data_IF_210023445562
#
_entry.id   IF_210023445562
#
_cell.length_a   1.000
_cell.length_b   1.000
_cell.length_c   1.000
_cell.angle_alpha   90.00
_cell.angle_beta   90.00
_cell.angle_gamma   90.00
#
_symmetry.space_group_name_H-M   'P 1'
#
loop_
_entity.id
_entity.type
_entity.pdbx_description
1 polymer ?
#
# COMPACT_ATOMS: atom_id res chain seq x y z
N UNK A 1 -27.74 -45.70 -12.87
CA UNK A 1 -27.87 -45.48 -11.52
C UNK A 1 -26.89 -43.67 -11.83
N UNK A 2 -27.54 -42.53 -11.81
CA UNK A 2 -26.96 -41.29 -12.84
C UNK A 2 -26.76 -40.57 -11.18
N UNK A 3 -25.37 -40.72 -11.16
CA UNK A 3 -24.62 -40.02 -9.69
C UNK A 3 -25.25 -38.18 -9.93
N UNK A 4 -25.73 -37.62 -9.18
CA UNK A 4 -25.96 -36.13 -9.33
C UNK A 4 -24.31 -35.49 -9.31
N UNK A 5 -24.81 -34.63 -10.17
CA UNK A 5 -23.67 -33.33 -10.69
C UNK A 5 -23.47 -32.41 -8.85
N UNK A 6 -22.39 -32.45 -8.78
CA UNK A 6 -22.22 -31.63 -7.44
C UNK A 6 -21.88 -30.35 -7.95
N UNK A 7 -23.39 -29.80 -7.79
CA UNK A 7 -23.92 -28.05 -7.81
C UNK A 7 -22.25 -26.94 -8.04
N UNK A 8 -21.85 -26.72 -9.36
CA UNK A 8 -21.11 -25.74 -9.43
C UNK A 8 -21.33 -24.62 -8.91
N UNK A 9 -22.27 -24.27 -8.20
CA UNK A 9 -22.59 -22.72 -7.57
C UNK A 9 -21.77 -22.44 -6.61
N UNK A 10 -20.60 -23.39 -6.41
CA UNK A 10 -19.33 -23.06 -5.08
C UNK A 10 -18.06 -22.15 -6.02
N UNK A 11 -18.20 -22.32 -6.73
CA UNK A 11 -17.25 -21.90 -7.42
C UNK A 11 -17.00 -20.29 -7.92
N UNK A 12 -18.18 -19.26 -7.94
CA UNK A 12 -17.94 -17.96 -8.24
C UNK A 12 -17.87 -17.38 -6.86
N UNK A 13 -16.99 -16.42 -7.08
CA UNK A 13 -17.42 -15.41 -5.74
C UNK A 13 -18.32 -14.29 -6.08
N UNK A 14 -18.81 -13.83 -5.26
CA UNK A 14 -20.14 -12.83 -5.11
C UNK A 14 -20.29 -12.03 -4.03
N UNK A 15 -20.40 -10.79 -3.59
CA UNK A 15 -20.43 -9.75 -3.07
C UNK A 15 -21.79 -9.18 -3.13
N UNK A 16 -22.02 -9.57 -2.08
CA UNK A 16 -23.64 -8.91 -1.56
C UNK A 16 -23.59 -7.37 -0.78
N UNK A 17 -24.08 -6.09 -1.11
CA UNK A 17 -23.65 -4.80 -0.52
C UNK A 17 -24.82 -4.32 -0.35
N UNK A 18 -25.28 -4.02 0.80
CA UNK A 18 -25.81 -2.93 1.77
C UNK A 18 -25.21 -1.67 1.92
N UNK A 19 -26.14 -1.21 2.18
CA UNK A 19 -25.22 0.51 2.65
C UNK A 19 -26.26 1.01 3.35
N UNK A 20 -25.70 1.35 4.73
CA UNK A 20 -26.31 2.63 5.63
C UNK A 20 -25.54 3.54 6.39
N UNK A 21 -25.56 4.69 6.48
CA UNK A 21 -24.80 5.89 6.87
C UNK A 21 -23.48 5.70 6.66
N UNK A 22 -23.34 6.22 5.43
CA UNK A 22 -21.94 6.08 4.92
C UNK A 22 -21.00 4.73 4.88
N UNK A 23 -21.62 4.34 5.38
CA UNK A 23 -21.06 2.52 5.61
C UNK A 23 -21.95 1.69 4.62
N UNK A 24 -20.19 0.81 3.61
CA UNK A 24 -21.14 0.11 2.87
C UNK A 24 -20.63 -1.42 3.89
N UNK A 25 -21.58 -2.39 3.83
CA UNK A 25 -21.32 -3.38 4.43
C UNK A 25 -21.67 -4.81 3.21
N UNK A 26 -20.78 -5.22 3.13
CA UNK A 26 -20.03 -6.62 1.87
C UNK A 26 -20.12 -8.21 2.57
N UNK A 27 -21.26 -8.92 1.91
CA UNK A 27 -20.81 -10.39 2.28
C UNK A 27 -20.21 -10.87 1.61
N UNK A 28 -18.54 -11.56 1.28
CA UNK A 28 -18.01 -12.44 0.30
C UNK A 28 -18.39 -13.65 0.16
N UNK A 29 -19.23 -13.91 -0.23
CA UNK A 29 -19.55 -15.31 -0.58
C UNK A 29 -19.26 -16.33 -1.77
N UNK A 30 -18.49 -17.16 -1.60
CA UNK A 30 -17.69 -18.39 -2.49
C UNK A 30 -16.63 -18.79 -2.46
N UNK A 31 -15.86 -18.93 -3.19
CA UNK A 31 -14.41 -19.20 -3.75
C UNK A 31 -13.39 -17.73 -3.97
N UNK A 32 -12.37 -17.58 -3.31
CA UNK A 32 -11.73 -16.51 -3.57
C UNK A 32 -10.34 -17.38 -4.47
N UNK A 33 -9.82 -17.20 -5.59
CA UNK A 33 -9.16 -17.96 -6.52
C UNK A 33 -8.12 -16.75 -7.56
N UNK A 34 -7.35 -17.07 -7.96
CA UNK A 34 -6.68 -16.06 -8.80
C UNK A 34 -7.49 -15.33 -9.72
N UNK A 35 -8.80 -16.39 -10.67
CA UNK A 35 -9.48 -15.91 -11.69
C UNK A 35 -10.69 -14.79 -11.06
N UNK A 36 -10.69 -15.16 -9.52
CA UNK A 36 -11.87 -14.24 -8.77
C UNK A 36 -10.97 -12.79 -8.50
N UNK A 37 -9.70 -12.68 -7.78
CA UNK A 37 -9.32 -11.92 -7.17
C UNK A 37 -9.06 -10.60 -7.65
N UNK A 38 -8.97 -10.73 -9.06
CA UNK A 38 -9.16 -8.99 -9.68
C UNK A 38 -10.53 -7.89 -9.51
N UNK A 39 -11.30 -8.70 -9.76
CA UNK A 39 -13.01 -8.68 -9.38
C UNK A 39 -13.14 -7.87 -7.87
N UNK A 40 -12.58 -9.19 -7.13
CA UNK A 40 -12.75 -8.65 -5.52
C UNK A 40 -12.15 -6.95 -5.99
N UNK A 41 -10.88 -7.25 -5.89
CA UNK A 41 -10.43 -6.14 -5.51
C UNK A 41 -10.87 -4.32 -6.44
N UNK A 42 -11.02 -4.87 -7.73
CA UNK A 42 -11.63 -3.73 -8.36
C UNK A 42 -13.01 -3.32 -7.24
N UNK A 43 -14.48 -4.20 -7.35
CA UNK A 43 -15.15 -4.17 -6.53
C UNK A 43 -15.39 -3.19 -5.21
N UNK A 44 -14.46 -3.99 -4.26
CA UNK A 44 -13.97 -3.48 -3.11
C UNK A 44 -13.11 -1.73 -3.40
N UNK A 45 -12.45 -1.59 -4.05
CA UNK A 45 -12.05 -0.40 -4.63
C UNK A 45 -12.69 0.48 -4.62
N UNK A 46 -13.93 0.11 -5.43
CA UNK A 46 -14.86 1.12 -5.66
C UNK A 46 -15.76 1.18 -4.79
N UNK A 47 -15.99 0.56 -4.08
CA UNK A 47 -16.80 0.77 -2.82
C UNK A 47 -16.16 1.66 -2.30
N UNK A 48 -14.92 1.72 -1.65
CA UNK A 48 -13.88 2.52 -0.85
C UNK A 48 -13.72 3.80 -1.31
N UNK A 49 -13.71 4.22 -2.92
CA UNK A 49 -13.79 5.46 -2.93
C UNK A 49 -15.34 6.24 -2.72
N UNK A 50 -16.48 5.80 -2.70
CA UNK A 50 -18.17 5.86 -2.57
C UNK A 50 -18.65 6.03 -1.21
N UNK A 51 -17.92 5.37 -0.16
CA UNK A 51 -18.38 5.02 1.31
C UNK A 51 -17.10 5.30 1.86
N UNK A 52 -17.50 6.21 3.50
CA UNK A 52 -16.39 6.39 4.30
C UNK A 52 -15.61 5.27 5.01
N UNK A 53 -16.97 4.08 4.56
CA UNK A 53 -16.13 2.81 5.31
C UNK A 53 -16.72 1.92 4.45
N UNK A 54 -16.11 0.61 4.62
CA UNK A 54 -16.05 -0.60 4.07
C UNK A 54 -15.90 -1.80 5.14
N UNK A 55 -17.13 -2.38 5.58
CA UNK A 55 -16.94 -3.63 6.21
C UNK A 55 -17.41 -4.80 5.34
N UNK A 56 -16.56 -5.74 4.99
CA UNK A 56 -16.68 -7.15 4.31
C UNK A 56 -16.38 -8.10 5.67
N UNK A 57 -17.49 -8.90 5.40
CA UNK A 57 -18.18 -10.30 6.17
C UNK A 57 -17.58 -11.55 4.88
N UNK A 58 -16.91 -12.39 6.04
CA UNK A 58 -16.17 -13.37 4.85
C UNK A 58 -16.03 -14.69 5.87
N UNK A 59 -17.18 -15.04 6.29
CA UNK A 59 -17.45 -16.30 6.87
C UNK A 59 -18.11 -17.33 6.07
N UNK A 60 -18.46 -16.70 5.19
CA UNK A 60 -18.95 -17.45 3.69
C UNK A 60 -17.65 -17.70 2.68
N UNK A 61 -16.38 -17.13 2.80
CA UNK A 61 -15.30 -17.04 2.03
C UNK A 61 -14.75 -18.65 1.78
N UNK A 62 -14.51 -19.47 1.04
CA UNK A 62 -13.69 -19.98 1.10
C UNK A 62 -12.40 -19.56 0.14
N UNK A 63 -11.13 -19.93 0.63
CA UNK A 63 -9.79 -19.07 -0.10
C UNK A 63 -9.11 -20.37 -0.35
N UNK A 64 -8.46 -20.49 -1.43
CA UNK A 64 -7.60 -21.19 -2.70
C UNK A 64 -6.62 -21.48 -1.70
N UNK A 65 -5.56 -20.28 -1.26
CA UNK A 65 -4.33 -19.94 -1.16
C UNK A 65 -4.53 -18.90 -0.27
N UNK A 66 -3.57 -19.21 0.45
CA UNK A 66 -3.10 -17.97 2.02
C UNK A 66 -2.75 -16.93 0.98
N UNK A 67 -2.21 -16.79 -0.07
CA UNK A 67 -1.34 -15.55 -0.77
C UNK A 67 -2.54 -14.80 -1.21
N UNK A 68 -3.91 -15.50 -1.76
CA UNK A 68 -5.00 -14.40 -2.40
C UNK A 68 -5.44 -13.37 -1.18
N UNK A 69 -5.70 -13.85 0.26
CA UNK A 69 -5.75 -12.80 1.11
C UNK A 69 -5.62 -11.80 0.81
N UNK A 70 -4.17 -11.33 0.72
CA UNK A 70 -3.33 -10.28 0.42
C UNK A 70 -4.17 -9.08 -0.39
N UNK A 71 -4.91 -9.65 -1.76
CA UNK A 71 -6.04 -8.81 -2.47
C UNK A 71 -6.78 -8.37 -1.60
N UNK A 72 -6.92 -8.16 -0.44
CA UNK A 72 -8.25 -7.49 0.73
C UNK A 72 -7.52 -6.52 1.05
N UNK A 73 -6.21 -6.63 1.55
CA UNK A 73 -5.50 -5.30 1.85
C UNK A 73 -4.85 -4.59 0.55
N UNK A 74 -4.84 -5.21 -0.70
CA UNK A 74 -4.61 -4.30 -2.03
C UNK A 74 -5.91 -3.50 -2.40
N UNK A 75 -6.89 -3.84 -2.09
CA UNK A 75 -8.17 -2.92 -2.20
C UNK A 75 -8.02 -2.04 -1.69
N UNK A 76 -7.89 -1.73 -0.45
CA UNK A 76 -7.68 -0.33 0.07
C UNK A 76 -6.81 0.21 -0.07
N UNK A 77 -5.46 -0.82 -0.25
CA UNK A 77 -4.02 0.46 -0.65
C UNK A 77 -4.32 0.78 -2.04
N UNK A 78 -4.95 0.13 -3.51
CA UNK A 78 -5.65 0.67 -4.32
C UNK A 78 -6.72 2.34 -4.47
N UNK A 79 -7.90 2.27 -3.12
CA UNK A 79 -8.58 2.97 -3.26
C UNK A 79 -7.72 4.60 -2.65
N UNK A 80 -6.78 4.35 -2.14
CA UNK A 80 -5.51 5.47 -1.21
C UNK A 80 -5.14 5.28 -0.08
N UNK A 81 -5.13 4.21 0.24
CA UNK A 81 -4.96 3.75 1.60
C UNK A 81 -5.65 4.45 3.10
N UNK A 82 -5.32 3.79 4.12
CA UNK A 82 -6.22 5.19 5.77
C UNK A 82 -5.63 6.25 4.90
N UNK A 83 -5.73 7.15 5.63
CA UNK A 83 -7.04 7.17 5.98
C UNK A 83 -8.32 7.35 5.20
N UNK A 84 -7.66 7.45 3.56
CA UNK A 84 -9.04 7.55 2.88
C UNK A 84 -9.58 6.59 2.26
N UNK A 85 -9.54 5.21 3.12
CA UNK A 85 -9.76 4.06 2.19
C UNK A 85 -9.96 3.30 3.72
N UNK A 86 -11.02 2.95 4.34
CA UNK A 86 -11.36 2.54 5.74
C UNK A 86 -11.43 0.79 5.58
N UNK A 87 -10.99 0.20 5.17
CA UNK A 87 -11.90 -0.99 5.46
C UNK A 87 -11.49 -1.52 6.22
N UNK A 88 -12.82 -2.78 6.91
CA UNK A 88 -12.38 -3.32 7.52
C UNK A 88 -12.83 -5.04 7.54
N UNK A 89 -12.46 -6.13 7.82
CA UNK A 89 -12.71 -7.49 7.86
C UNK A 89 -13.38 -8.06 8.67
N UNK A 90 -14.47 -8.30 9.03
CA UNK A 90 -15.00 -9.90 9.98
C UNK A 90 -14.94 -10.75 9.86
N UNK A 91 -14.20 -11.41 10.69
CA UNK A 91 -13.87 -12.96 10.24
C UNK A 91 -14.51 -13.62 11.87
N UNK A 92 -15.35 -14.41 11.95
CA UNK A 92 -16.16 -15.12 13.22
C UNK A 92 -14.79 -16.35 13.57
N UNK A 93 -14.57 -17.10 12.07
CA UNK A 93 -13.61 -17.94 12.68
C UNK A 93 -12.40 -17.60 13.15
N UNK A 94 -11.78 -18.23 13.97
CA UNK A 94 -10.24 -18.20 14.53
C UNK A 94 -9.26 -18.61 13.63
N UNK A 95 -9.55 -19.38 12.85
CA UNK A 95 -8.37 -19.86 11.80
C UNK A 95 -8.80 -18.63 10.64
N UNK A 96 -9.42 -18.69 10.17
CA UNK A 96 -9.54 -17.60 8.96
C UNK A 96 -8.86 -16.12 9.31
N UNK A 97 -8.79 -15.49 10.76
CA UNK A 97 -7.88 -14.82 11.42
C UNK A 97 -6.87 -15.03 11.72
N UNK A 98 -6.19 -16.07 12.17
CA UNK A 98 -4.92 -16.75 11.94
C UNK A 98 -4.22 -16.55 10.37
N UNK A 99 -4.88 -16.81 9.18
CA UNK A 99 -4.37 -16.81 7.69
C UNK A 99 -4.31 -15.13 7.11
N UNK A 100 -5.43 -14.41 7.53
CA UNK A 100 -5.39 -12.82 7.54
C UNK A 100 -4.25 -12.45 7.91
N UNK A 101 -3.62 -12.74 9.08
CA UNK A 101 -2.28 -12.35 10.19
C UNK A 101 -0.92 -12.90 9.49
N UNK A 102 -1.10 -14.10 9.31
CA UNK A 102 0.13 -14.85 8.06
C UNK A 102 0.32 -14.24 6.84
N UNK A 103 -0.99 -13.99 6.25
CA UNK A 103 -1.18 -12.97 5.11
C UNK A 103 -0.41 -11.68 5.57
N UNK A 104 -0.22 -11.41 6.53
CA UNK A 104 0.56 -9.96 6.53
C UNK A 104 -0.96 -9.16 6.26
N UNK A 105 -2.42 -9.20 6.02
CA UNK A 105 -3.75 -8.53 6.07
C UNK A 105 -3.79 -7.39 7.10
N UNK A 106 -4.05 -8.40 8.55
CA UNK A 106 -4.29 -7.63 9.63
C UNK A 106 -3.19 -6.45 10.16
N UNK A 107 -1.93 -6.11 9.56
CA UNK A 107 -1.58 -5.06 9.70
C UNK A 107 -1.77 -3.92 8.74
N UNK A 108 -2.48 -4.26 7.89
CA UNK A 108 -3.00 -3.36 7.03
C UNK A 108 -4.15 -2.69 6.99
N UNK A 109 -4.96 -3.63 7.58
CA UNK A 109 -6.46 -2.92 7.34
C UNK A 109 -7.07 -3.78 8.64
N UNK A 110 -8.30 -3.25 9.63
CA UNK A 110 -8.60 -4.16 10.47
C UNK A 110 -9.61 -5.11 10.46
N UNK A 111 -9.21 -6.13 11.05
CA UNK A 111 -9.26 -7.48 11.59
C UNK A 111 -10.36 -7.50 12.79
N UNK A 112 -11.46 -8.10 12.74
CA UNK A 112 -12.47 -8.58 13.93
C UNK A 112 -13.08 -10.00 13.83
N UNK A 113 -13.55 -10.00 15.44
CA UNK A 113 -14.42 -11.19 14.89
C UNK A 113 -15.91 -11.18 15.32
N UNK A 114 -16.58 -9.43 15.05
CA UNK A 114 -17.65 -9.21 15.00
C UNK A 114 -17.78 -7.62 14.37
N UNK A 115 -18.83 -6.92 14.24
CA UNK A 115 -19.17 -5.64 13.25
C UNK A 115 -18.26 -4.54 14.09
N UNK A 116 -18.97 -4.58 15.31
CA UNK A 116 -18.71 -3.73 16.34
C UNK A 116 -17.11 -3.16 16.67
N UNK A 117 -16.83 -4.70 16.92
CA UNK A 117 -15.33 -4.11 16.76
C UNK A 117 -13.97 -3.57 15.37
N UNK A 118 -15.02 -4.20 14.23
CA UNK A 118 -14.13 -4.19 12.74
C UNK A 118 -14.41 -2.42 12.88
N UNK A 119 -15.80 -1.98 12.98
CA UNK A 119 -15.79 -0.38 12.73
C UNK A 119 -15.07 0.49 14.02
N UNK A 120 -14.92 0.22 15.18
CA UNK A 120 -13.70 0.27 16.21
C UNK A 120 -12.20 1.06 15.44
N UNK A 121 -11.98 -0.41 15.41
CA UNK A 121 -10.53 -1.09 14.94
C UNK A 121 -10.53 0.26 13.10
N UNK A 122 -11.52 0.06 12.34
CA UNK A 122 -11.32 0.86 10.74
C UNK A 122 -10.56 2.95 11.33
N UNK A 123 -11.22 3.13 12.42
CA UNK A 123 -10.97 4.58 12.56
C UNK A 123 -9.54 4.24 13.33
N UNK A 124 -8.87 3.59 13.50
CA UNK A 124 -7.29 3.49 13.93
C UNK A 124 -6.73 3.40 12.96
N UNK A 125 -5.34 3.73 13.00
CA UNK A 125 -4.30 3.59 12.20
C UNK A 125 -4.14 2.35 11.85
N UNK A 126 -3.55 1.47 11.22
CA UNK A 126 -3.06 0.17 10.90
C UNK A 126 -1.73 0.05 11.24
N UNK A 127 -1.08 -1.02 11.50
CA UNK A 127 0.51 -1.20 12.18
C UNK A 127 1.03 -0.75 10.63
N UNK A 128 0.78 -0.78 9.87
CA UNK A 128 1.14 -0.87 8.45
C UNK A 128 0.14 0.00 7.72
N UNK A 129 0.85 1.05 7.31
CA UNK A 129 0.35 2.50 6.19
C UNK A 129 1.03 1.99 4.97
N UNK A 130 0.54 2.84 3.70
CA UNK A 130 1.02 2.34 2.45
C UNK A 130 0.29 3.68 1.85
N UNK A 131 1.07 4.56 0.56
CA UNK A 131 0.44 5.06 -0.24
C UNK A 131 1.28 5.11 -1.35
N UNK A 132 0.96 5.43 -2.91
CA UNK A 132 1.74 5.59 -4.28
C UNK A 132 1.29 6.36 -5.04
N UNK A 133 1.86 6.98 -5.66
CA UNK A 133 1.54 8.04 -6.56
C UNK A 133 2.34 7.97 -7.98
N UNK A 134 1.58 8.07 -8.99
CA UNK A 134 2.79 7.54 -10.75
C UNK A 134 2.36 9.67 -11.01
N UNK A 135 3.89 9.36 -11.07
CA UNK A 135 3.95 11.16 -12.01
C UNK A 135 5.13 10.78 -13.19
N UNK A 136 4.08 11.58 -14.31
CA UNK A 136 5.23 12.26 -15.40
C UNK A 136 6.41 12.67 -14.94
N UNK A 137 7.84 12.60 -16.03
CA UNK A 137 9.31 12.96 -15.74
C UNK A 137 9.69 14.68 -15.65
N UNK A 138 8.71 14.91 -14.83
CA UNK A 138 8.41 16.92 -15.09
C UNK A 138 9.10 17.39 -13.99
N UNK A 139 9.70 18.55 -13.89
CA UNK A 139 10.55 19.69 -12.61
C UNK A 139 10.01 19.59 -12.11
N UNK A 140 8.08 19.83 -12.09
CA UNK A 140 7.41 20.80 -11.24
C UNK A 140 6.59 19.62 -9.99
N UNK A 141 7.26 17.95 -10.65
CA UNK A 141 6.35 16.94 -10.23
C UNK A 141 7.34 16.60 -9.22
N UNK A 142 8.31 16.95 -8.76
CA UNK A 142 9.24 17.02 -7.08
C UNK A 142 8.91 17.51 -6.29
N UNK A 143 8.49 18.77 -6.51
CA UNK A 143 7.18 19.42 -5.69
C UNK A 143 6.36 19.00 -5.12
N UNK A 144 5.69 18.31 -6.06
CA UNK A 144 4.49 17.64 -6.24
C UNK A 144 4.32 16.32 -5.22
N UNK A 145 5.24 15.31 -5.95
CA UNK A 145 5.60 14.51 -4.82
C UNK A 145 6.00 14.95 -3.33
N UNK A 146 6.68 15.42 -3.05
CA UNK A 146 6.94 16.62 -1.47
C UNK A 146 6.02 16.23 -1.05
N UNK A 147 4.41 17.37 -1.77
CA UNK A 147 3.49 17.77 -1.24
C UNK A 147 2.05 16.57 -0.81
N UNK A 148 2.43 15.76 -1.29
CA UNK A 148 1.57 14.31 -1.42
C UNK A 148 2.11 13.63 -0.21
N UNK A 149 3.80 13.61 0.10
CA UNK A 149 4.29 12.85 1.15
C UNK A 149 4.04 13.16 2.48
N UNK A 150 4.12 15.05 2.62
CA UNK A 150 3.80 15.58 3.69
C UNK A 150 2.77 15.54 4.13
N UNK A 151 1.22 15.62 2.91
CA UNK A 151 -0.26 15.36 3.78
C UNK A 151 -0.37 14.01 4.49
N UNK A 152 0.48 13.00 4.28
CA UNK A 152 0.33 11.61 4.41
C UNK A 152 1.24 11.63 5.64
N UNK A 153 2.08 11.98 5.88
CA UNK A 153 3.21 11.98 7.28
C UNK A 153 2.37 12.37 8.30
N UNK A 154 1.54 13.36 8.10
CA UNK A 154 0.80 14.63 8.73
C UNK A 154 -0.86 13.37 9.20
N UNK A 155 -1.22 13.35 8.25
CA UNK A 155 -2.64 12.02 8.37
C UNK A 155 -2.03 11.01 9.19
N UNK A 156 -0.73 10.32 9.05
CA UNK A 156 -0.40 8.85 9.88
C UNK A 156 0.51 9.17 10.95
N UNK A 157 0.32 10.97 11.43
CA UNK A 157 1.42 11.02 12.71
C UNK A 157 2.65 10.68 12.57
N UNK A 158 3.23 10.95 11.34
CA UNK A 158 4.84 10.37 11.62
C UNK A 158 5.50 10.86 13.00
N UNK A 159 6.14 9.52 13.35
CA UNK A 159 7.20 10.01 14.98
C UNK A 159 8.32 10.69 14.20
N UNK A 160 8.61 11.11 13.12
CA UNK A 160 10.44 11.10 12.55
C UNK A 160 10.36 12.63 12.35
N UNK A 161 11.53 13.29 11.54
CA UNK A 161 11.10 14.77 11.09
C UNK A 161 10.36 14.49 9.80
N UNK A 162 9.80 15.59 9.77
CA UNK A 162 9.12 15.58 8.49
C UNK A 162 10.12 16.17 7.64
N UNK A 163 11.04 17.16 7.61
CA UNK A 163 12.33 17.50 7.16
C UNK A 163 13.01 17.01 5.92
N UNK A 164 13.60 15.93 6.94
CA UNK A 164 14.65 14.88 6.50
C UNK A 164 13.86 13.49 5.71
N UNK A 165 12.14 13.80 6.08
CA UNK A 165 11.40 12.95 4.94
C UNK A 165 11.60 13.73 3.63
N UNK A 166 11.42 14.85 3.37
CA UNK A 166 10.78 15.81 2.42
C UNK A 166 11.93 15.59 1.51
N UNK A 167 13.37 15.77 2.24
CA UNK A 167 14.80 16.22 1.75
C UNK A 167 14.81 14.84 0.71
N UNK A 168 14.47 13.52 1.45
CA UNK A 168 15.10 12.16 0.75
C UNK A 168 14.02 12.29 0.08
N UNK A 169 13.01 12.46 -0.25
CA UNK A 169 11.98 12.61 -1.09
C UNK A 169 12.41 13.48 -2.69
N UNK A 170 12.97 14.63 -2.48
CA UNK A 170 13.18 15.58 -3.49
C UNK A 170 14.44 15.03 -4.17
N UNK A 171 15.59 14.44 -3.60
CA UNK A 171 16.61 14.23 -3.92
C UNK A 171 16.35 12.50 -5.05
N UNK A 172 15.37 11.56 -4.12
CA UNK A 172 14.96 10.28 -5.09
C UNK A 172 14.03 10.74 -6.28
N UNK A 173 12.92 11.93 -6.14
CA UNK A 173 12.29 12.17 -7.54
C UNK A 173 12.90 12.78 -8.02
N UNK A 174 13.91 13.67 -7.40
CA UNK A 174 14.89 15.04 -8.70
C UNK A 174 15.52 13.44 -9.47
N UNK A 175 15.98 12.42 -9.06
CA UNK A 175 16.97 11.36 -9.74
C UNK A 175 16.50 10.80 -10.41
N UNK A 176 14.82 10.66 -10.39
CA UNK A 176 14.29 9.89 -11.66
C UNK A 176 13.96 10.58 -12.59
N UNK A 177 13.38 12.51 -12.09
CA UNK A 177 13.17 13.17 -13.34
C UNK A 177 14.47 13.65 -13.77
N UNK A 178 15.71 13.57 -13.77
CA UNK A 178 16.80 14.50 -14.11
C UNK A 178 17.15 13.03 -15.40
N UNK A 179 17.60 12.34 -15.00
CA UNK A 179 18.35 11.06 -14.93
C UNK A 179 17.27 9.54 -15.50
N UNK A 180 16.54 9.23 -14.92
CA UNK A 180 15.12 8.62 -15.89
C UNK A 180 15.12 8.89 -16.86
N UNK A 181 14.52 10.06 -17.61
CA UNK A 181 13.10 10.91 -17.96
C UNK A 181 12.14 9.70 -18.42
N UNK A 182 11.43 8.99 -17.38
CA UNK A 182 10.27 8.08 -17.74
C UNK A 182 9.63 8.31 -16.71
N UNK A 183 8.33 7.73 -16.72
CA UNK A 183 7.53 7.98 -15.48
C UNK A 183 7.98 7.01 -14.49
N UNK A 184 7.62 7.91 -13.32
CA UNK A 184 8.30 7.24 -12.12
C UNK A 184 7.15 6.94 -11.01
N UNK A 185 7.03 6.17 -10.00
CA UNK A 185 6.65 5.63 -9.20
C UNK A 185 6.81 6.10 -7.62
N UNK A 186 6.50 6.72 -6.70
CA UNK A 186 6.84 7.40 -5.49
C UNK A 186 6.04 6.05 -4.70
N UNK A 187 6.46 5.35 -3.85
CA UNK A 187 5.18 4.78 -2.42
C UNK A 187 5.76 4.95 -1.71
N UNK A 188 5.37 4.99 -0.31
CA UNK A 188 5.65 5.18 0.98
C UNK A 188 4.75 4.65 1.53
N UNK A 189 5.54 3.65 2.76
CA UNK A 189 5.13 2.69 3.41
C UNK A 189 5.87 3.05 5.31
N UNK A 190 4.97 3.59 6.11
CA UNK A 190 4.94 3.57 7.59
C UNK A 190 4.93 2.29 8.36
N UNK A 191 5.34 1.65 9.06
CA UNK A 191 5.32 0.94 9.83
C UNK A 191 6.10 1.22 11.44
N UNK A 192 6.42 0.04 12.61
CA UNK A 192 7.22 0.54 13.53
C UNK A 192 8.29 0.43 13.59
N UNK A 193 8.92 0.14 12.55
CA UNK A 193 10.42 0.60 12.33
C UNK A 193 10.63 1.49 11.59
N UNK A 194 10.26 2.25 10.80
CA UNK A 194 10.19 3.50 10.71
C UNK A 194 9.40 3.98 9.19
N UNK A 195 9.62 4.64 8.16
CA UNK A 195 9.27 5.12 6.90
C UNK A 195 10.45 4.92 5.82
N UNK A 196 9.83 4.03 5.08
CA UNK A 196 10.22 3.74 3.65
C UNK A 196 9.59 4.35 2.68
N UNK A 197 11.09 4.89 1.91
CA UNK A 197 10.81 5.67 0.89
C UNK A 197 11.13 4.84 -0.38
N UNK A 198 10.50 4.79 -1.66
CA UNK A 198 10.84 3.84 -2.60
C UNK A 198 10.13 4.46 -4.02
N UNK A 199 11.24 4.92 -4.63
CA UNK A 199 10.68 5.73 -6.53
C UNK A 199 11.17 5.10 -7.01
N UNK A 200 10.62 4.29 -7.74
CA UNK A 200 10.56 3.34 -9.39
C UNK A 200 10.86 3.62 -10.27
N UNK A 201 11.34 3.79 -11.48
CA UNK A 201 11.69 4.72 -12.75
C UNK A 201 11.69 3.01 -14.04
N UNK A 202 11.66 3.40 -15.11
CA UNK A 202 11.71 2.49 -16.03
C UNK A 202 12.92 2.63 -16.89
N UNK A 203 14.02 3.60 -16.54
CA UNK A 203 14.93 3.68 -17.45
C UNK A 203 16.24 2.14 -17.10
N UNK A 204 16.45 1.72 -17.71
CA UNK A 204 17.39 0.63 -18.31
C UNK A 204 18.93 1.07 -17.73
N UNK A 205 19.00 2.40 -17.49
CA UNK A 205 20.25 2.54 -17.12
C UNK A 205 20.37 2.56 -15.80
N UNK A 206 21.66 1.97 -15.65
CA UNK A 206 22.45 1.99 -13.84
C UNK A 206 22.00 3.85 -13.31
N UNK A 207 22.12 3.68 -12.07
CA UNK A 207 22.12 5.02 -11.11
C UNK A 207 23.80 4.90 -11.33
N UNK A 208 24.04 6.48 -11.83
CA UNK A 208 25.39 6.63 -11.70
C UNK A 208 25.51 7.62 -10.22
N UNK A 209 26.49 6.53 -9.58
CA UNK A 209 26.88 6.58 -8.10
C UNK A 209 28.30 7.42 -8.57
N UNK A 210 28.34 8.81 -8.84
CA UNK A 210 29.39 9.85 -8.80
C UNK A 210 30.27 9.37 -7.59
N UNK A 211 31.63 9.83 -7.68
CA UNK A 211 32.44 9.88 -6.60
C UNK A 211 32.31 10.88 -6.30
N UNK A 212 32.17 10.79 -4.66
CA UNK A 212 32.51 12.67 -3.88
C UNK A 212 33.81 13.33 -4.16
N UNK A 213 33.05 14.68 -5.29
CA UNK A 213 33.61 15.55 -5.74
C UNK A 213 33.34 16.83 -4.68
N UNK A 214 33.75 17.62 -3.84
CA UNK A 214 33.73 18.42 -2.68
C UNK A 214 33.38 20.00 -3.50
N UNK A 215 33.59 19.52 -5.00
CA UNK A 215 33.63 20.93 -5.83
C UNK A 215 32.16 21.06 -6.56
N UNK A 216 31.37 19.77 -6.91
CA UNK A 216 30.44 19.59 -7.55
C UNK A 216 29.59 20.21 -7.44
N UNK A 217 28.58 20.87 -7.80
CA UNK A 217 27.26 21.26 -7.90
C UNK A 217 25.92 20.45 -7.84
N UNK A 218 26.43 18.98 -8.16
CA UNK A 218 25.59 17.97 -8.81
C UNK A 218 26.12 16.94 -8.49
N UNK A 219 25.24 15.69 -7.67
CA UNK A 219 25.54 14.33 -7.25
C UNK A 219 25.80 14.18 -5.85
N UNK A 220 25.28 15.13 -5.18
CA UNK A 220 25.54 15.72 -3.75
C UNK A 220 23.94 14.54 -3.07
N UNK A 221 22.93 14.70 -4.24
CA UNK A 221 21.95 13.75 -3.09
C UNK A 221 21.69 12.62 -2.99
N UNK A 222 22.78 11.61 -3.24
CA UNK A 222 22.24 10.49 -2.58
C UNK A 222 23.45 10.39 -1.20
N UNK A 223 24.64 11.11 -1.22
CA UNK A 223 25.04 11.73 0.01
C UNK A 223 24.40 12.35 0.72
N UNK A 224 23.16 13.11 0.74
CA UNK A 224 22.31 13.76 1.32
C UNK A 224 21.50 12.51 2.27
N UNK A 225 20.89 11.46 1.14
CA UNK A 225 20.35 10.03 1.65
C UNK A 225 20.95 9.16 2.64
N UNK A 226 22.05 8.75 2.41
CA UNK A 226 23.08 8.21 3.05
C UNK A 226 23.35 9.25 4.19
N UNK A 227 23.38 10.10 4.68
CA UNK A 227 22.96 10.47 5.86
C UNK A 227 21.97 11.21 6.86
N UNK A 228 20.65 11.39 6.12
CA UNK A 228 19.63 10.45 6.58
C UNK A 228 18.76 9.70 6.98
N UNK A 229 19.34 8.36 6.02
CA UNK A 229 18.42 7.07 6.28
C UNK A 229 19.43 6.44 7.32
N UNK A 230 18.50 5.62 7.92
CA UNK A 230 19.53 4.54 8.22
C UNK A 230 19.75 3.48 7.10
N UNK A 231 19.28 2.91 6.02
CA UNK A 231 19.62 2.17 4.52
C UNK A 231 19.01 2.77 3.56
N UNK A 232 19.70 2.64 2.19
CA UNK A 232 19.01 2.66 1.01
C UNK A 232 19.92 1.90 0.48
N UNK A 233 19.44 1.34 -0.87
CA UNK A 233 19.65 1.05 -1.94
C UNK A 233 18.97 0.70 -3.34
N UNK A 234 19.61 0.78 -4.07
CA UNK A 234 19.03 0.40 -5.59
C UNK A 234 18.66 -0.77 -5.95
N UNK A 235 17.24 -0.95 -6.33
CA UNK A 235 17.46 -2.33 -6.58
C UNK A 235 17.10 -2.62 -8.54
N UNK A 236 17.65 -3.15 -9.25
CA UNK A 236 17.22 -3.66 -10.95
C UNK A 236 16.36 -3.99 -11.25
N UNK A 237 15.36 -3.96 -11.70
CA UNK A 237 14.08 -4.51 -12.37
C UNK A 237 14.35 -4.77 -13.69
N UNK A 238 15.34 -4.87 -14.18
CA UNK A 238 15.26 -5.58 -15.74
C UNK A 238 14.85 -4.40 -16.91
N UNK A 239 13.84 -4.04 -16.62
CA UNK A 239 12.74 -2.91 -17.47
C UNK A 239 13.03 -1.97 -16.89
N UNK A 240 14.28 -1.29 -15.45
CA UNK A 240 13.90 -0.11 -14.77
C UNK A 240 14.86 -0.55 -13.77
N UNK A 241 14.84 0.57 -12.57
CA UNK A 241 15.09 0.51 -10.94
C UNK A 241 14.30 0.95 -10.19
N UNK A 242 14.36 0.43 -9.12
CA UNK A 242 13.89 1.21 -7.49
C UNK A 242 15.53 1.93 -6.54
N UNK A 243 14.90 3.02 -6.30
CA UNK A 243 15.65 3.49 -5.29
C UNK A 243 15.15 3.75 -4.32
N UNK A 244 15.60 3.19 -2.99
CA UNK A 244 14.71 2.94 -1.73
C UNK A 244 15.51 3.65 -0.28
N UNK A 245 14.92 4.34 0.70
CA UNK A 245 15.58 4.81 1.68
C UNK A 245 14.27 4.39 2.75
N UNK A 246 14.98 4.02 3.79
CA UNK A 246 14.71 3.58 5.34
C UNK A 246 14.94 5.06 6.10
N UNK A 247 14.06 5.76 6.25
CA UNK A 247 14.19 6.87 7.90
C UNK A 247 13.46 6.55 8.71
N UNK A 248 14.37 6.31 10.04
CA UNK A 248 13.61 6.10 11.37
C UNK A 248 12.69 7.09 11.65
N UNK A 249 12.01 6.18 12.66
CA UNK A 249 11.37 6.98 13.78
C UNK A 249 12.04 7.31 14.40
N UNK A 250 12.21 9.34 14.48
CA UNK A 250 13.16 9.76 15.08
C UNK A 250 14.27 9.26 15.99
N UNK A 251 15.66 10.07 16.46
CA UNK A 251 15.95 9.66 17.45
C UNK A 251 15.49 10.77 18.58
N UNK A 252 15.03 10.13 19.32
CA UNK A 252 14.70 10.81 20.51
C UNK A 252 16.72 11.61 21.60
#
# INVERSE_FOLDING_TARGET
>A
MTVPEHDDASSVLRAVTAAAGGTAHVHLVGRLAPETAPDAVAHLAGLLQGYDRVVVDLDELRVERLSLLAVLARAAHDAGGWPDARLALVARDTQLRQMLRAAGVADRVAVAHGLDLALDRAERRPAVVDASWTFPPEPEMVGRARREVDRRLAAWAFPGDPEDVALVVNELAANAVEHAKTTFTLTVTLDRTGLRIAVGDRSPLPPVLRPHDPGAARGRGLQLVDSLAEEWAIVDRGEGKVVWAHVAPGRR
#
